data_IF_740983419626
#
_entry.id   IF_740983419626
#
_cell.length_a   1.000
_cell.length_b   1.000
_cell.length_c   1.000
_cell.angle_alpha   90.00
_cell.angle_beta   90.00
_cell.angle_gamma   90.00
#
_symmetry.space_group_name_H-M   'P 1'
#
loop_
_entity.id
_entity.type
_entity.pdbx_description
1 polymer ?
#
# COMPACT_ATOMS: atom_id res chain seq x y z
N UNK A 1 -19.63 -87.11 -24.42
CA UNK A 1 -20.58 -87.24 -25.70
C UNK A 1 -20.61 -85.95 -25.49
N UNK A 2 -20.05 -84.65 -26.50
CA UNK A 2 -20.26 -83.81 -27.32
C UNK A 2 -19.44 -83.49 -28.28
N UNK A 3 -19.80 -83.77 -29.75
CA UNK A 3 -18.35 -83.24 -30.57
C UNK A 3 -18.41 -81.81 -30.67
N UNK A 4 -17.11 -81.67 -31.44
CA UNK A 4 -16.87 -80.38 -32.31
C UNK A 4 -16.87 -78.67 -31.83
N UNK A 5 -16.21 -78.23 -32.73
CA UNK A 5 -15.75 -77.94 -33.90
C UNK A 5 -14.37 -77.09 -34.28
N UNK A 6 -13.23 -77.71 -35.26
CA UNK A 6 -12.28 -76.89 -35.42
C UNK A 6 -13.04 -75.62 -36.73
N UNK A 7 -12.34 -74.24 -36.58
CA UNK A 7 -12.15 -73.51 -37.58
C UNK A 7 -10.28 -73.63 -38.01
N UNK A 8 -10.00 -73.62 -39.25
CA UNK A 8 -8.65 -73.17 -39.15
C UNK A 8 -8.81 -72.54 -40.58
N UNK A 9 -8.09 -71.20 -40.34
CA UNK A 9 -8.18 -70.33 -41.32
C UNK A 9 -6.66 -69.94 -41.37
N UNK A 10 -6.02 -70.18 -42.36
CA UNK A 10 -4.61 -69.88 -42.50
C UNK A 10 -4.80 -68.37 -43.69
N UNK A 11 -4.34 -67.25 -43.54
CA UNK A 11 -4.17 -66.55 -44.44
C UNK A 11 -2.44 -66.46 -44.25
N UNK A 12 -2.05 -65.96 -45.46
CA UNK A 12 -0.68 -65.75 -45.45
C UNK A 12 -0.28 -64.37 -45.25
N UNK A 13 0.75 -63.96 -45.23
CA UNK A 13 1.24 -62.51 -45.64
C UNK A 13 0.92 -61.23 -45.13
N UNK A 14 2.48 -60.79 -44.55
CA UNK A 14 2.20 -59.12 -44.78
C UNK A 14 2.32 -58.34 -42.82
N UNK A 15 3.34 -58.05 -42.90
CA UNK A 15 3.53 -56.77 -42.30
C UNK A 15 3.83 -57.29 -40.56
N UNK A 16 4.87 -57.46 -40.19
CA UNK A 16 5.06 -57.18 -38.46
C UNK A 16 5.14 -55.72 -38.36
N UNK A 17 4.13 -55.50 -37.55
CA UNK A 17 3.93 -54.38 -36.83
C UNK A 17 5.39 -54.62 -35.72
N UNK A 18 5.89 -53.29 -35.23
CA UNK A 18 7.08 -53.41 -33.80
C UNK A 18 6.37 -53.25 -32.70
N UNK A 19 6.31 -53.58 -31.73
CA UNK A 19 6.41 -53.84 -30.67
C UNK A 19 5.98 -52.55 -30.20
N UNK A 20 4.58 -52.60 -29.16
CA UNK A 20 4.24 -52.18 -27.38
C UNK A 20 5.01 -51.22 -27.32
N UNK A 21 4.05 -50.02 -27.58
CA UNK A 21 4.42 -48.90 -26.43
C UNK A 21 4.16 -49.93 -24.62
N UNK A 22 4.72 -49.46 -23.58
CA UNK A 22 4.50 -49.53 -22.41
C UNK A 22 3.50 -48.90 -22.10
N UNK A 23 2.58 -49.63 -21.46
CA UNK A 23 1.38 -49.12 -21.17
C UNK A 23 2.13 -47.55 -19.89
N UNK A 24 3.01 -47.84 -19.34
CA UNK A 24 4.14 -46.98 -17.95
C UNK A 24 4.46 -45.76 -19.07
N UNK A 25 4.91 -45.92 -20.25
CA UNK A 25 5.00 -44.83 -21.57
C UNK A 25 3.87 -43.94 -21.26
N UNK A 26 2.78 -44.61 -21.94
CA UNK A 26 1.27 -43.71 -22.21
C UNK A 26 0.98 -43.10 -21.26
N UNK A 27 0.93 -43.59 -20.33
CA UNK A 27 0.37 -43.06 -18.70
C UNK A 27 1.26 -42.14 -18.19
N UNK A 28 2.60 -42.34 -17.97
CA UNK A 28 3.51 -40.99 -18.05
C UNK A 28 3.65 -40.08 -19.01
N UNK A 29 3.26 -40.21 -20.70
CA UNK A 29 3.28 -39.12 -20.87
C UNK A 29 1.78 -38.46 -21.17
N UNK A 30 0.53 -39.13 -20.25
CA UNK A 30 -0.75 -38.59 -20.13
C UNK A 30 -0.51 -37.96 -18.60
N UNK A 31 0.23 -38.17 -18.19
CA UNK A 31 0.34 -37.85 -16.12
C UNK A 31 0.93 -36.83 -16.32
N UNK A 32 2.29 -36.44 -17.49
CA UNK A 32 2.78 -34.93 -17.75
C UNK A 32 2.18 -33.97 -18.27
N UNK A 33 1.39 -34.58 -19.95
CA UNK A 33 0.23 -33.76 -19.99
C UNK A 33 -0.76 -33.38 -19.36
N UNK A 34 -1.03 -33.69 -18.10
CA UNK A 34 -2.05 -33.49 -17.09
C UNK A 34 -1.50 -32.37 -16.08
N UNK A 35 -0.54 -32.36 -15.64
CA UNK A 35 0.63 -31.65 -14.70
C UNK A 35 1.12 -30.80 -15.66
N UNK A 36 1.18 -30.69 -16.68
CA UNK A 36 0.91 -29.41 -17.76
C UNK A 36 0.06 -28.53 -18.07
N UNK A 37 -0.77 -28.90 -17.99
CA UNK A 37 -2.31 -28.35 -18.48
C UNK A 37 -2.57 -27.86 -16.84
N UNK A 38 -2.43 -28.85 -16.15
CA UNK A 38 -3.04 -27.87 -14.53
C UNK A 38 -2.11 -26.34 -14.19
N UNK A 39 -0.07 -27.14 -14.52
CA UNK A 39 0.03 -25.98 -14.57
C UNK A 39 -0.07 -24.41 -15.42
N UNK A 40 -0.49 -24.67 -16.33
CA UNK A 40 -0.69 -23.82 -17.79
C UNK A 40 -2.25 -23.15 -17.14
N UNK A 41 -2.84 -23.91 -16.51
CA UNK A 41 -4.17 -23.53 -16.01
C UNK A 41 -4.15 -22.79 -14.75
N UNK A 42 -3.22 -22.85 -13.94
CA UNK A 42 -2.86 -22.20 -12.90
C UNK A 42 -2.14 -20.96 -13.16
N UNK A 43 -1.24 -20.70 -13.82
CA UNK A 43 -0.61 -19.90 -14.19
C UNK A 43 -1.58 -19.02 -15.17
N UNK A 44 -2.35 -19.30 -16.33
CA UNK A 44 -3.59 -18.96 -16.83
C UNK A 44 -4.48 -17.94 -15.68
N UNK A 45 -4.93 -18.79 -14.50
CA UNK A 45 -5.57 -18.26 -13.02
C UNK A 45 -4.56 -17.47 -12.76
N UNK A 46 -3.69 -17.47 -12.19
CA UNK A 46 -2.84 -16.68 -11.37
C UNK A 46 -2.78 -14.66 -12.70
N UNK A 47 -2.45 -15.01 -13.98
CA UNK A 47 -2.62 -14.24 -14.95
C UNK A 47 -3.83 -13.90 -15.12
N UNK A 48 -5.13 -14.26 -15.03
CA UNK A 48 -6.11 -13.63 -15.00
C UNK A 48 -6.36 -13.23 -13.94
N UNK A 49 -6.31 -13.79 -12.70
CA UNK A 49 -6.92 -13.19 -11.24
C UNK A 49 -5.67 -12.08 -10.80
N UNK A 50 -4.50 -11.43 -11.40
CA UNK A 50 -3.80 -11.29 -11.03
C UNK A 50 -4.19 -9.34 -11.24
N UNK A 51 -4.81 -9.19 -12.15
CA UNK A 51 -5.35 -7.80 -12.40
C UNK A 51 -6.53 -7.98 -11.16
N UNK A 52 -6.91 -8.87 -10.67
CA UNK A 52 -8.03 -8.69 -9.42
C UNK A 52 -7.04 -8.49 -8.33
N UNK A 53 -6.13 -9.35 -8.15
CA UNK A 53 -5.38 -9.71 -6.99
C UNK A 53 -4.07 -8.49 -6.92
N UNK A 54 -3.80 -7.61 -7.50
CA UNK A 54 -3.05 -6.48 -7.77
C UNK A 54 -4.79 -4.77 -7.05
N UNK A 55 -6.13 -5.29 -7.37
CA UNK A 55 -6.81 -4.63 -6.15
C UNK A 55 -6.91 -5.33 -5.00
N UNK A 56 -5.62 -5.78 -4.16
CA UNK A 56 -5.85 -5.84 -3.12
C UNK A 56 -6.34 -5.03 -2.29
N UNK A 57 -7.38 -4.61 -1.44
CA UNK A 57 -8.16 -4.00 -0.46
C UNK A 57 -6.90 -3.18 0.32
N UNK A 58 -6.25 -2.17 0.23
CA UNK A 58 -5.66 -1.64 1.43
C UNK A 58 -6.92 -1.29 2.61
N UNK A 59 -7.12 -1.56 3.48
CA UNK A 59 -7.70 -1.14 4.52
C UNK A 59 -7.12 0.18 4.57
N UNK A 60 -7.58 1.12 3.74
CA UNK A 60 -7.68 2.71 3.75
C UNK A 60 -7.27 3.07 2.33
N UNK A 61 -7.05 2.40 1.24
CA UNK A 61 -7.18 2.94 -0.08
C UNK A 61 -8.69 3.31 -0.40
N UNK A 62 -9.26 4.59 -0.33
CA UNK A 62 -10.12 5.12 -1.28
C UNK A 62 -10.23 4.52 -2.56
N UNK A 63 -11.25 3.60 -2.79
CA UNK A 63 -11.70 3.18 -4.16
C UNK A 63 -12.19 4.57 -4.77
N UNK A 64 -11.67 5.07 -5.04
CA UNK A 64 -11.47 6.26 -6.56
C UNK A 64 -11.97 5.85 -7.45
N UNK A 65 -13.28 5.26 -7.71
CA UNK A 65 -14.17 5.20 -8.85
C UNK A 65 -13.76 6.65 -8.92
N UNK A 66 -13.26 7.28 -10.82
CA UNK A 66 -12.93 8.31 -10.81
C UNK A 66 -14.38 9.06 -10.65
N UNK A 67 -14.85 9.96 -10.03
CA UNK A 67 -16.03 10.76 -10.15
C UNK A 67 -15.60 11.16 -11.65
N UNK A 68 -16.56 10.94 -12.26
CA UNK A 68 -16.58 11.32 -14.09
C UNK A 68 -17.09 13.05 -13.87
N UNK A 69 -16.97 13.74 -12.67
CA UNK A 69 -17.26 15.20 -12.70
C UNK A 69 -16.31 15.34 -11.50
N UNK A 70 -15.05 16.89 -11.96
CA UNK A 70 -13.88 16.83 -11.58
C UNK A 70 -14.50 18.12 -10.12
N UNK A 71 -15.58 18.63 -10.45
CA UNK A 71 -16.06 19.67 -9.15
C UNK A 71 -16.57 18.80 -8.38
N UNK A 72 -17.07 17.80 -8.47
CA UNK A 72 -18.38 16.69 -7.37
C UNK A 72 -17.40 16.65 -6.03
N UNK A 73 -17.40 17.09 -5.19
CA UNK A 73 -16.81 17.09 -3.65
C UNK A 73 -16.74 15.60 -3.63
N UNK A 74 -15.62 14.65 -2.91
CA UNK A 74 -15.45 13.31 -2.88
C UNK A 74 -15.70 12.85 -1.43
N UNK A 75 -16.62 11.46 -1.14
CA UNK A 75 -15.93 11.19 0.75
C UNK A 75 -14.79 11.36 0.98
N UNK A 76 -14.78 12.27 2.45
CA UNK A 76 -13.20 12.39 2.93
C UNK A 76 -12.27 13.89 2.40
N UNK A 77 -13.07 14.41 1.41
CA UNK A 77 -12.53 16.06 1.26
C UNK A 77 -13.21 16.56 2.64
N UNK A 78 -12.49 17.61 2.52
CA UNK A 78 -12.54 18.78 4.06
C UNK A 78 -13.84 19.63 3.47
N UNK A 79 -14.68 19.78 4.62
CA UNK A 79 -15.61 20.18 4.44
C UNK A 79 -15.44 21.68 4.62
N UNK A 80 -15.96 22.56 3.30
CA UNK A 80 -15.34 23.92 2.85
C UNK A 80 -16.48 24.34 3.69
N UNK A 81 -17.68 23.82 4.45
CA UNK A 81 -18.53 24.69 4.42
C UNK A 81 -18.46 24.94 6.19
N UNK A 82 -17.48 24.11 6.60
CA UNK A 82 -17.11 24.29 8.01
C UNK A 82 -16.67 25.64 8.27
N UNK A 83 -16.07 26.64 7.50
CA UNK A 83 -14.77 27.66 7.82
C UNK A 83 -15.43 28.60 6.89
N UNK A 84 -15.03 29.88 7.32
CA UNK A 84 -15.43 31.28 6.65
C UNK A 84 -13.97 31.84 6.03
N UNK A 85 -13.27 31.18 4.88
CA UNK A 85 -12.43 31.63 4.22
C UNK A 85 -12.11 31.23 3.26
N UNK A 86 -12.39 32.61 2.01
CA UNK A 86 -13.07 32.23 0.86
C UNK A 86 -12.05 32.18 -0.10
N UNK A 87 -10.52 32.66 0.03
CA UNK A 87 -9.29 32.52 -0.76
C UNK A 87 -8.74 30.81 -0.29
N UNK A 88 -8.78 30.69 1.13
CA UNK A 88 -8.02 29.24 0.87
C UNK A 88 -9.47 28.21 0.12
N UNK A 89 -10.38 28.61 0.36
CA UNK A 89 -11.97 27.57 -0.82
C UNK A 89 -11.13 27.87 -2.01
N UNK A 90 -10.78 29.04 -2.74
CA UNK A 90 -10.41 29.44 -3.97
C UNK A 90 -9.63 28.43 -4.46
N UNK A 91 -8.47 28.26 -3.81
CA UNK A 91 -7.06 27.64 -4.09
C UNK A 91 -7.05 26.37 -4.17
N UNK A 92 -8.10 25.88 -2.43
CA UNK A 92 -8.38 24.03 -2.94
C UNK A 92 -9.21 24.17 -3.45
N UNK A 93 -10.24 24.57 -4.36
CA UNK A 93 -11.05 24.05 -5.52
C UNK A 93 -9.84 23.80 -7.06
N UNK A 94 -9.29 25.03 -6.93
CA UNK A 94 -8.36 24.78 -8.38
C UNK A 94 -7.62 23.40 -7.73
N UNK A 95 -6.85 23.76 -7.22
CA UNK A 95 -5.81 22.15 -6.64
C UNK A 95 -7.09 21.05 -6.78
N UNK A 96 -7.86 21.13 -6.47
CA UNK A 96 -8.70 19.85 -6.30
C UNK A 96 -9.15 19.23 -7.52
N UNK A 97 -10.26 20.39 -8.53
CA UNK A 97 -10.42 20.14 -10.12
C UNK A 97 -8.93 20.00 -10.66
N UNK A 98 -8.05 20.49 -10.87
CA UNK A 98 -6.48 20.32 -11.69
C UNK A 98 -6.57 19.03 -11.26
N UNK A 99 -6.39 18.31 -9.99
CA UNK A 99 -5.58 16.72 -9.90
C UNK A 99 -7.10 16.03 -10.64
N UNK A 100 -8.08 16.26 -10.10
CA UNK A 100 -9.08 15.48 -10.68
C UNK A 100 -9.58 15.37 -12.12
N UNK A 101 -9.51 16.26 -12.75
CA UNK A 101 -9.64 16.34 -14.16
C UNK A 101 -8.20 15.51 -15.29
N UNK A 102 -6.97 15.67 -14.16
CA UNK A 102 -5.70 14.64 -14.70
C UNK A 102 -6.00 13.42 -14.29
N UNK A 103 -6.70 12.89 -13.34
CA UNK A 103 -7.23 11.57 -13.14
C UNK A 103 -7.99 10.79 -13.83
N UNK A 104 -9.24 11.54 -14.83
CA UNK A 104 -10.04 11.46 -15.82
C UNK A 104 -9.37 10.87 -17.09
N UNK A 105 -7.95 11.24 -17.31
CA UNK A 105 -7.11 11.65 -18.68
C UNK A 105 -7.56 9.85 -19.17
N UNK A 106 -8.27 10.43 -20.68
CA UNK A 106 -8.79 9.28 -21.31
C UNK A 106 -7.64 8.03 -21.77
N UNK A 107 -6.79 8.10 -21.89
CA UNK A 107 -5.40 7.83 -22.57
C UNK A 107 -4.79 6.28 -21.52
N UNK A 108 -5.57 6.06 -20.59
CA UNK A 108 -5.15 4.97 -19.58
C UNK A 108 -4.44 5.01 -18.23
N UNK A 109 -3.87 4.71 -17.19
CA UNK A 109 -3.05 4.84 -16.34
C UNK A 109 -2.08 5.49 -16.28
N UNK A 110 -1.24 5.23 -17.43
CA UNK A 110 0.16 6.21 -17.31
C UNK A 110 0.19 7.18 -18.04
N UNK A 111 -1.27 7.40 -18.34
CA UNK A 111 -1.44 8.56 -19.22
C UNK A 111 -2.09 9.88 -17.64
N UNK A 112 -2.95 8.97 -16.66
CA UNK A 112 -3.50 10.17 -15.66
C UNK A 112 -2.15 10.19 -14.82
N UNK A 113 -1.03 9.33 -14.94
CA UNK A 113 -0.25 9.49 -13.50
C UNK A 113 0.59 10.75 -14.28
N UNK A 114 0.98 10.79 -15.40
CA UNK A 114 1.69 11.76 -15.74
C UNK A 114 1.27 13.17 -15.98
N UNK A 115 -0.19 12.99 -16.54
CA UNK A 115 -1.25 14.76 -15.99
C UNK A 115 -1.30 14.87 -14.85
N UNK A 116 -1.38 14.21 -14.13
CA UNK A 116 -0.88 14.70 -12.08
C UNK A 116 0.22 14.93 -12.08
N UNK A 117 1.00 14.47 -12.55
CA UNK A 117 2.81 15.23 -12.34
C UNK A 117 2.94 16.42 -12.97
N UNK A 118 2.53 16.69 -14.27
CA UNK A 118 2.54 18.19 -15.18
C UNK A 118 1.55 19.07 -14.10
N UNK A 119 0.49 18.85 -13.61
CA UNK A 119 0.07 19.84 -13.19
C UNK A 119 0.62 19.87 -11.79
N UNK A 120 1.19 19.26 -11.08
CA UNK A 120 1.62 19.29 -9.51
C UNK A 120 3.19 19.97 -9.97
N UNK A 121 3.78 19.97 -10.95
CA UNK A 121 4.92 20.49 -11.41
C UNK A 121 5.11 22.05 -11.79
N UNK A 122 3.51 22.54 -11.60
CA UNK A 122 3.18 24.02 -12.15
C UNK A 122 3.39 24.72 -10.92
N UNK A 123 4.12 25.53 -10.44
CA UNK A 123 4.59 25.94 -9.57
C UNK A 123 3.30 26.95 -9.01
N UNK A 124 3.00 27.18 -7.47
CA UNK A 124 2.04 28.06 -7.10
C UNK A 124 3.06 29.41 -6.75
N UNK A 125 2.15 30.88 -6.90
CA UNK A 125 3.37 31.76 -6.01
C UNK A 125 3.12 32.32 -4.70
N UNK A 126 4.63 32.24 -4.45
CA UNK A 126 4.73 32.26 -3.45
C UNK A 126 4.21 32.77 -1.99
N UNK A 127 3.16 33.87 -2.41
CA UNK A 127 2.12 34.30 -1.64
C UNK A 127 0.74 33.87 -1.10
N UNK A 128 0.67 32.37 -2.48
CA UNK A 128 -0.53 31.71 -2.07
C UNK A 128 0.40 30.84 -0.64
N UNK A 129 1.37 29.98 -0.97
CA UNK A 129 2.22 29.73 -0.04
C UNK A 129 2.41 30.21 1.50
N UNK A 130 2.71 31.23 1.43
CA UNK A 130 3.19 31.82 2.58
C UNK A 130 1.42 31.99 3.64
N UNK A 131 0.18 31.99 2.09
CA UNK A 131 -1.38 32.12 2.82
C UNK A 131 -1.50 30.31 3.17
N UNK A 132 -1.21 29.78 2.69
CA UNK A 132 -1.73 28.23 2.70
C UNK A 132 -0.73 27.66 4.18
N UNK A 133 0.43 28.52 4.08
CA UNK A 133 0.85 28.07 5.78
C UNK A 133 0.74 28.56 7.08
N UNK A 134 -0.03 29.81 6.25
CA UNK A 134 -0.32 30.69 7.99
C UNK A 134 -1.93 30.26 8.12
N UNK A 135 -2.40 29.90 7.34
CA UNK A 135 -3.95 29.46 7.39
C UNK A 135 -4.17 28.07 7.75
N UNK A 136 -2.75 27.07 7.50
CA UNK A 136 -2.46 25.87 8.52
C UNK A 136 -2.19 26.26 9.78
N UNK A 137 -1.04 26.82 10.29
CA UNK A 137 -1.18 27.14 11.51
C UNK A 137 -2.16 27.89 12.61
N UNK A 138 -3.07 28.80 11.68
CA UNK A 138 -4.39 29.24 12.65
C UNK A 138 -5.24 28.36 12.54
N UNK A 139 -5.19 27.52 11.98
CA UNK A 139 -6.56 26.27 11.80
C UNK A 139 -5.68 24.99 12.86
N UNK A 140 -4.50 24.57 13.41
CA UNK A 140 -4.50 24.17 14.34
C UNK A 140 -4.37 24.64 15.63
N UNK A 141 -3.80 26.08 16.06
CA UNK A 141 -4.56 26.85 16.82
C UNK A 141 -5.74 26.84 17.23
N UNK A 142 -6.70 27.02 16.78
CA UNK A 142 -8.06 27.27 16.01
C UNK A 142 -8.96 25.67 16.31
N UNK A 143 -8.26 24.61 16.29
CA UNK A 143 -8.41 22.90 16.32
C UNK A 143 -9.39 23.63 15.18
N UNK A 144 -9.22 24.21 13.45
CA UNK A 144 -10.40 23.97 12.26
C UNK A 144 -9.76 22.90 11.87
N UNK A 145 -10.36 21.66 11.94
CA UNK A 145 -9.60 20.49 11.31
C UNK A 145 -9.74 20.39 9.58
N UNK A 146 -11.02 20.54 9.76
CA UNK A 146 -11.17 20.69 8.21
C UNK A 146 -10.56 22.25 6.90
N UNK A 147 -10.31 23.17 8.15
CA UNK A 147 -9.41 24.20 7.37
C UNK A 147 -7.89 23.71 7.48
N UNK A 148 -7.72 23.12 8.41
CA UNK A 148 -6.36 22.76 8.36
C UNK A 148 -6.55 21.65 7.05
N UNK A 149 -7.09 20.76 6.98
CA UNK A 149 -6.68 19.75 6.16
C UNK A 149 -6.69 20.57 4.69
N UNK A 150 -7.92 21.49 4.57
CA UNK A 150 -7.93 22.32 3.22
C UNK A 150 -6.84 23.02 3.04
N UNK A 151 -6.04 23.24 3.49
CA UNK A 151 -4.40 24.16 3.86
C UNK A 151 -3.52 22.74 3.43
N UNK A 152 -3.44 21.64 3.99
CA UNK A 152 -2.85 20.66 3.30
C UNK A 152 -2.84 19.80 2.13
N UNK A 153 -4.26 20.61 1.71
CA UNK A 153 -4.35 19.71 0.51
C UNK A 153 -3.72 20.57 -0.92
N UNK A 154 -4.17 21.71 -0.62
CA UNK A 154 -3.50 22.78 -1.11
C UNK A 154 -1.96 23.16 -1.57
N UNK A 155 -1.10 22.02 -0.86
CA UNK A 155 0.10 21.84 -1.09
C UNK A 155 0.45 20.59 -1.80
N UNK A 156 -0.50 19.82 -2.64
CA UNK A 156 -0.47 18.85 -3.80
C UNK A 156 0.20 19.28 -4.67
N UNK A 157 0.06 20.26 -5.17
CA UNK A 157 0.12 20.88 -6.48
C UNK A 157 1.12 22.20 -6.21
N UNK A 158 2.42 22.35 -7.31
CA UNK A 158 2.58 23.61 -6.88
C UNK A 158 3.52 24.31 -6.00
N UNK A 159 3.59 22.88 -5.31
CA UNK A 159 4.31 23.48 -3.82
C UNK A 159 5.66 23.03 -3.55
N UNK A 160 6.73 23.60 -3.77
CA UNK A 160 7.95 22.41 -3.47
C UNK A 160 8.03 22.20 -2.00
N UNK A 161 8.97 21.38 -1.47
CA UNK A 161 8.79 20.95 -0.04
C UNK A 161 8.75 22.60 1.18
N UNK A 162 7.74 21.98 2.02
CA UNK A 162 7.49 23.50 2.64
C UNK A 162 7.56 22.97 4.27
N UNK A 163 8.97 23.29 4.35
CA UNK A 163 9.52 22.70 6.02
C UNK A 163 8.69 23.33 6.80
N UNK A 164 7.98 24.52 7.00
CA UNK A 164 7.35 25.16 7.94
C UNK A 164 6.03 24.12 7.68
N UNK A 165 4.96 23.89 7.01
CA UNK A 165 4.18 22.82 7.50
C UNK A 165 4.74 21.69 8.19
N UNK A 166 6.25 20.92 8.18
CA UNK A 166 6.41 19.88 8.83
C UNK A 166 6.56 20.03 9.91
N UNK A 167 7.05 21.35 10.78
CA UNK A 167 7.13 21.61 11.74
C UNK A 167 5.53 21.93 12.57
N UNK A 168 4.96 22.31 11.60
CA UNK A 168 3.22 21.91 11.92
C UNK A 168 2.90 21.17 12.51
N UNK A 169 3.24 20.03 11.43
CA UNK A 169 2.52 18.58 11.62
C UNK A 169 3.05 18.06 12.32
N UNK A 170 3.63 18.26 13.65
CA UNK A 170 4.22 17.79 14.74
C UNK A 170 3.00 18.33 15.81
N UNK A 171 2.57 19.83 15.68
CA UNK A 171 1.86 20.28 16.95
C UNK A 171 0.49 19.82 16.61
N UNK A 172 0.23 19.40 15.16
CA UNK A 172 -0.97 18.94 14.88
C UNK A 172 -1.32 17.23 15.43
N UNK A 173 -0.52 17.13 15.19
CA UNK A 173 -0.22 15.39 15.59
C UNK A 173 -0.28 15.05 17.09
N UNK A 174 0.41 16.18 17.86
CA UNK A 174 0.12 16.24 19.28
C UNK A 174 -0.79 17.07 19.68
N UNK A 175 -1.82 17.75 18.83
CA UNK A 175 -2.87 18.70 19.30
C UNK A 175 -4.06 18.11 20.82
N UNK A 176 -4.23 19.18 21.58
CA UNK A 176 -5.49 18.38 22.63
C UNK A 176 -5.98 17.34 22.20
N UNK A 177 -6.54 16.53 22.28
CA UNK A 177 -7.97 15.66 22.20
C UNK A 177 -8.86 16.06 23.23
N UNK A 178 -10.46 16.38 22.85
CA UNK A 178 -11.44 16.00 23.56
C UNK A 178 -11.80 14.83 24.37
N UNK A 179 -12.91 14.70 24.62
CA UNK A 179 -13.09 13.19 25.58
C UNK A 179 -13.32 12.02 24.02
N UNK A 180 -13.34 12.70 23.26
CA UNK A 180 -13.59 12.01 21.72
C UNK A 180 -12.69 12.83 20.90
N UNK A 181 -12.68 11.61 19.85
CA UNK A 181 -11.70 12.31 18.89
C UNK A 181 -12.47 12.74 17.44
N UNK A 182 -12.77 13.93 17.20
CA UNK A 182 -13.76 14.25 16.04
C UNK A 182 -13.30 13.61 14.63
N UNK A 183 -14.63 13.37 13.78
CA UNK A 183 -13.78 12.51 12.75
C UNK A 183 -13.17 13.15 11.57
N UNK A 184 -13.37 14.62 11.98
CA UNK A 184 -12.64 15.95 11.10
C UNK A 184 -10.83 15.71 11.88
N UNK A 185 -10.74 15.92 12.75
CA UNK A 185 -9.73 15.84 13.51
C UNK A 185 -8.61 14.53 13.05
N UNK A 186 -9.65 12.65 13.03
CA UNK A 186 -8.79 11.77 12.49
C UNK A 186 -8.30 12.04 11.37
N UNK A 187 -9.13 12.54 10.63
CA UNK A 187 -8.66 12.43 8.99
C UNK A 187 -7.38 13.37 8.57
N UNK A 188 -7.32 15.28 9.51
CA UNK A 188 -6.14 15.41 9.45
C UNK A 188 -4.76 15.26 10.02
N UNK A 189 -5.30 13.94 11.40
CA UNK A 189 -4.17 13.17 11.36
C UNK A 189 -3.52 12.40 10.63
N UNK A 190 -4.81 11.67 9.93
CA UNK A 190 -4.89 10.42 8.29
C UNK A 190 -4.10 11.42 7.21
N UNK A 191 -4.20 12.36 7.26
CA UNK A 191 -3.55 13.13 5.73
C UNK A 191 -2.39 14.02 6.41
N UNK A 192 -2.17 13.95 7.40
CA UNK A 192 -0.88 14.85 7.86
C UNK A 192 -0.26 13.20 7.31
N UNK A 193 -0.15 12.18 7.97
CA UNK A 193 1.02 11.08 8.07
C UNK A 193 1.19 10.97 6.53
N UNK A 194 0.17 11.26 5.51
CA UNK A 194 0.34 10.85 3.92
C UNK A 194 1.24 12.20 3.32
N UNK A 195 1.10 13.10 3.91
CA UNK A 195 1.50 14.91 3.77
C UNK A 195 3.19 14.22 4.09
N UNK A 196 3.33 14.12 5.08
CA UNK A 196 4.70 13.70 5.83
C UNK A 196 5.78 12.52 4.67
N UNK A 197 4.87 11.20 4.62
CA UNK A 197 4.88 10.43 3.38
C UNK A 197 5.74 10.93 1.85
N UNK A 198 5.01 11.83 1.69
CA UNK A 198 5.36 13.13 -0.02
C UNK A 198 6.17 13.35 0.67
N UNK A 199 6.75 14.04 1.37
CA UNK A 199 8.16 15.24 1.54
C UNK A 199 9.30 14.20 2.04
N UNK A 200 10.04 14.45 1.46
CA UNK A 200 11.48 14.18 1.07
C UNK A 200 12.61 14.50 2.02
N UNK A 201 12.06 14.78 3.00
CA UNK A 201 13.41 15.32 3.75
C UNK A 201 13.26 14.82 5.38
N UNK A 202 14.65 14.49 5.80
CA UNK A 202 15.03 14.13 7.26
C UNK A 202 13.54 14.68 7.87
N UNK A 203 13.49 15.83 8.51
CA UNK A 203 12.59 15.89 9.71
C UNK A 203 11.46 15.18 9.13
N UNK A 204 10.68 14.91 8.21
CA UNK A 204 9.55 14.48 8.03
C UNK A 204 9.86 13.01 8.20
N UNK A 205 11.09 12.49 8.12
CA UNK A 205 11.34 10.77 8.08
C UNK A 205 11.57 10.84 9.37
N UNK A 206 11.77 11.36 10.16
CA UNK A 206 11.77 11.52 12.16
C UNK A 206 10.52 11.38 12.34
N UNK A 207 10.11 12.68 12.48
CA UNK A 207 8.25 12.93 12.75
C UNK A 207 7.50 11.75 12.33
N UNK A 208 7.48 10.95 10.98
CA UNK A 208 7.44 9.54 11.22
C UNK A 208 7.66 8.14 11.86
N UNK A 209 8.95 8.21 12.04
CA UNK A 209 9.79 7.43 12.97
C UNK A 209 9.19 7.62 14.44
N UNK A 210 8.98 8.62 14.74
CA UNK A 210 8.62 8.86 16.25
C UNK A 210 6.71 8.54 16.45
N UNK A 211 6.54 8.83 15.28
CA UNK A 211 5.03 8.03 14.91
C UNK A 211 4.67 6.89 15.10
N UNK A 212 5.70 6.51 15.07
CA UNK A 212 5.98 4.47 14.96
C UNK A 212 5.76 4.06 16.68
N UNK A 213 5.81 4.83 17.37
CA UNK A 213 6.04 4.70 18.94
C UNK A 213 4.69 4.57 19.52
N UNK A 214 4.58 4.46 20.98
CA UNK A 214 3.29 4.59 21.12
C UNK A 214 3.29 5.65 22.30
N UNK A 215 4.63 6.46 22.93
CA UNK A 215 4.71 7.55 23.56
C UNK A 215 4.48 8.47 22.86
N UNK A 216 4.90 8.53 21.48
CA UNK A 216 4.59 9.95 20.46
C UNK A 216 3.14 10.31 21.06
N UNK A 217 1.77 9.38 20.78
CA UNK A 217 0.28 9.40 20.72
C UNK A 217 -0.12 9.62 21.83
N UNK A 218 0.75 9.56 23.15
CA UNK A 218 0.26 10.15 24.50
C UNK A 218 -1.34 9.06 24.96
N UNK A 219 -1.75 9.63 25.70
CA UNK A 219 -3.31 8.94 26.72
C UNK A 219 -4.04 9.30 26.13
N UNK A 220 -4.20 10.46 25.41
CA UNK A 220 -5.39 11.23 24.97
C UNK A 220 -6.18 10.15 24.00
N UNK A 221 -7.84 9.54 23.78
CA UNK A 221 -8.48 9.24 23.05
C UNK A 221 -8.21 9.33 21.32
N UNK A 222 -8.19 8.36 20.74
CA UNK A 222 -7.83 8.08 19.39
C UNK A 222 -9.04 7.84 18.68
N UNK A 223 -10.08 7.06 19.29
CA UNK A 223 -11.22 6.76 18.92
C UNK A 223 -12.18 7.40 17.75
N UNK A 224 -12.34 7.30 16.56
CA UNK A 224 -13.53 7.94 15.96
C UNK A 224 -13.94 6.89 14.97
N UNK A 225 -14.76 7.40 14.26
CA UNK A 225 -15.46 6.67 12.77
C UNK A 225 -14.46 6.61 11.73
N UNK A 226 -13.82 7.47 11.30
CA UNK A 226 -12.62 7.57 10.59
C UNK A 226 -11.34 7.00 10.88
N UNK A 227 -11.04 6.40 11.79
CA UNK A 227 -9.47 5.48 12.46
C UNK A 227 -10.51 3.86 12.92
N UNK A 228 -10.60 3.50 13.91
CA UNK A 228 -11.23 2.58 14.86
C UNK A 228 -11.97 2.49 15.85
N UNK A 229 -13.19 1.78 16.27
CA UNK A 229 -14.08 1.78 17.60
C UNK A 229 -13.04 2.03 18.47
N UNK A 230 -11.94 1.71 18.80
CA UNK A 230 -11.07 1.70 19.70
C UNK A 230 -9.88 2.52 19.72
N UNK A 231 -9.16 3.28 20.82
CA UNK A 231 -8.03 3.87 20.94
C UNK A 231 -6.99 3.27 20.24
N UNK A 232 -6.67 1.97 21.24
CA UNK A 232 -5.37 1.11 20.98
C UNK A 232 -5.96 0.36 19.24
N UNK A 233 -6.48 -0.24 18.77
CA UNK A 233 -6.83 0.06 17.24
C UNK A 233 -6.19 0.97 16.43
N UNK A 234 -6.54 2.40 16.81
CA UNK A 234 -6.48 3.85 15.76
C UNK A 234 -5.14 3.84 16.32
N UNK A 235 -4.60 3.59 17.62
CA UNK A 235 -2.82 4.13 17.72
C UNK A 235 -2.71 2.84 16.87
N UNK A 236 -2.75 1.52 16.85
CA UNK A 236 -1.87 0.47 16.14
C UNK A 236 -2.25 1.11 14.38
N UNK A 237 -3.38 1.65 14.09
CA UNK A 237 -3.37 1.63 12.56
C UNK A 237 -2.65 2.90 12.40
N UNK A 238 -2.73 3.88 12.87
CA UNK A 238 -1.72 5.16 12.92
C UNK A 238 0.23 5.13 12.55
N UNK A 239 0.31 4.05 13.56
CA UNK A 239 1.79 3.40 14.22
C UNK A 239 2.04 2.92 12.73
N UNK A 240 1.21 1.88 11.69
CA UNK A 240 1.49 1.43 10.94
C UNK A 240 1.46 2.00 9.72
N UNK A 241 0.64 3.11 9.37
CA UNK A 241 0.46 3.91 8.86
C UNK A 241 1.49 4.70 8.35
N UNK A 242 2.22 4.97 9.88
CA UNK A 242 3.60 5.99 9.41
C UNK A 242 4.83 5.27 9.13
N UNK A 243 4.82 3.73 9.31
CA UNK A 243 5.71 2.93 8.55
C UNK A 243 5.25 2.77 6.85
N UNK A 244 3.91 2.40 6.80
CA UNK A 244 3.96 3.19 5.29
C UNK A 244 4.30 3.76 4.42
N UNK A 245 4.11 4.71 5.35
CA UNK A 245 4.50 6.07 4.69
C UNK A 245 6.00 6.23 5.02
N UNK A 246 6.79 6.35 6.08
CA UNK A 246 8.48 5.80 5.41
C UNK A 246 8.79 5.03 4.52
N UNK A 247 8.08 4.16 4.26
CA UNK A 247 8.54 3.58 3.09
C UNK A 247 8.12 4.14 1.36
N UNK A 248 7.18 4.92 1.84
CA UNK A 248 7.36 6.11 0.79
C UNK A 248 8.33 7.14 0.03
N UNK A 249 8.94 7.49 1.04
CA UNK A 249 10.11 8.20 0.83
C UNK A 249 11.50 7.70 0.26
N UNK A 250 12.57 8.66 -0.64
CA UNK A 250 13.66 7.81 -0.89
C UNK A 250 14.53 6.93 0.24
N UNK A 251 15.02 6.02 -0.58
CA UNK A 251 16.05 4.97 -0.04
C UNK A 251 16.75 6.06 1.08
N UNK A 252 17.07 6.69 0.89
CA UNK A 252 18.43 6.90 1.67
C UNK A 252 17.56 7.95 2.65
N UNK A 253 16.53 8.28 3.27
CA UNK A 253 15.80 8.45 4.33
C UNK A 253 15.02 7.46 5.11
N UNK A 254 14.77 6.60 4.15
CA UNK A 254 13.63 5.23 4.45
C UNK A 254 14.23 4.17 5.02
N UNK A 255 15.25 3.49 4.26
CA UNK A 255 16.17 2.26 4.47
C UNK A 255 16.70 2.43 6.35
N UNK A 256 17.52 3.58 6.80
CA UNK A 256 18.20 3.49 7.78
C UNK A 256 17.40 3.23 8.94
N UNK A 257 15.83 4.39 8.63
CA UNK A 257 15.05 3.87 10.09
C UNK A 257 14.07 2.59 10.19
N UNK A 258 13.85 2.20 8.62
CA UNK A 258 12.93 0.92 8.85
C UNK A 258 13.89 -0.39 9.15
N UNK A 259 14.97 -0.03 8.98
CA UNK A 259 16.20 -1.29 8.90
C UNK A 259 16.49 -1.62 10.87
N UNK A 260 16.11 -0.20 11.14
CA UNK A 260 16.33 0.26 13.02
C UNK A 260 14.69 0.01 13.69
N UNK A 261 14.19 -0.18 12.62
CA UNK A 261 12.82 -0.56 13.37
C UNK A 261 12.51 -2.19 12.86
N UNK A 262 13.34 -2.65 11.80
CA UNK A 262 13.34 -4.10 12.46
C UNK A 262 14.13 -5.21 12.89
N UNK A 263 15.17 -4.42 13.54
CA UNK A 263 15.65 -4.77 14.84
C UNK A 263 15.11 -4.43 15.95
N UNK A 264 14.20 -4.17 16.41
CA UNK A 264 13.17 -4.09 17.38
C UNK A 264 11.97 -4.64 17.46
N UNK A 265 11.64 -4.49 15.85
CA UNK A 265 10.54 -6.19 15.88
C UNK A 265 10.64 -6.66 14.88
N UNK A 266 11.63 -7.83 14.96
CA UNK A 266 11.97 -9.40 14.30
C UNK A 266 10.88 -9.81 13.49
N UNK A 267 9.90 -10.48 14.56
CA UNK A 267 8.72 -11.24 14.23
C UNK A 267 8.32 -10.49 12.20
N UNK A 268 8.65 -11.08 11.52
CA UNK A 268 8.11 -11.17 10.09
C UNK A 268 6.86 -11.59 10.24
N UNK A 269 6.38 -13.04 10.35
CA UNK A 269 5.13 -13.38 10.78
C UNK A 269 4.17 -12.72 10.35
N UNK A 270 3.26 -13.19 9.16
CA UNK A 270 1.76 -12.51 8.83
C UNK A 270 1.06 -12.34 10.13
N UNK A 271 0.70 -11.74 10.60
CA UNK A 271 -0.51 -11.80 11.84
C UNK A 271 -1.81 -12.95 11.61
N UNK A 272 -2.18 -13.49 12.08
CA UNK A 272 -3.75 -14.23 11.93
C UNK A 272 -4.66 -13.91 12.99
N UNK A 273 -4.43 -12.76 13.40
CA UNK A 273 -4.98 -12.03 14.46
C UNK A 273 -6.34 -11.63 14.33
N UNK A 274 -7.81 -11.68 14.32
CA UNK A 274 -8.65 -10.84 14.46
C UNK A 274 -8.83 -9.47 14.81
N UNK A 275 -8.93 -8.31 13.79
CA UNK A 275 -8.65 -7.14 14.07
C UNK A 275 -8.94 -6.32 15.65
N UNK A 276 -9.93 -7.05 16.31
CA UNK A 276 -10.16 -6.54 17.50
C UNK A 276 -9.18 -6.57 18.37
N UNK A 277 -8.14 -8.21 18.24
CA UNK A 277 -7.44 -8.34 19.10
C UNK A 277 -5.85 -7.99 19.03
N UNK A 278 -5.76 -7.34 17.52
CA UNK A 278 -4.22 -7.34 16.84
C UNK A 278 -3.78 -5.69 17.43
N UNK A 279 -2.29 -5.94 17.62
CA UNK A 279 -1.31 -5.03 18.19
C UNK A 279 -0.58 -4.57 17.09
N UNK A 280 -0.28 -3.64 16.95
CA UNK A 280 1.08 -3.36 16.34
C UNK A 280 2.08 -4.50 16.49
N UNK A 281 2.52 -4.78 17.92
CA UNK A 281 4.00 -5.36 17.63
C UNK A 281 3.82 -6.79 17.06
N UNK A 282 2.42 -7.09 17.24
CA UNK A 282 2.26 -8.65 16.30
C UNK A 282 2.26 -9.00 14.88
N UNK A 283 2.16 -7.56 13.98
CA UNK A 283 2.29 -7.77 12.66
C UNK A 283 3.33 -6.40 12.49
N UNK A 284 3.91 -5.65 13.20
CA UNK A 284 4.80 -4.67 12.89
C UNK A 284 6.37 -5.13 11.84
N UNK A 285 7.02 -6.08 12.28
CA UNK A 285 7.88 -6.90 11.38
C UNK A 285 7.41 -7.06 10.54
N UNK A 286 6.26 -8.09 10.07
CA UNK A 286 5.75 -8.15 8.45
C UNK A 286 5.90 -6.40 7.87
N UNK A 287 4.51 -5.62 8.20
CA UNK A 287 5.00 -4.52 7.91
C UNK A 287 5.97 -3.36 7.30
N UNK A 288 7.03 -3.69 8.22
CA UNK A 288 8.54 -3.12 8.10
C UNK A 288 9.25 -4.31 7.18
N UNK A 289 9.00 -5.01 7.15
CA UNK A 289 9.62 -6.18 5.96
C UNK A 289 9.42 -5.69 4.61
N UNK A 290 7.69 -5.68 4.66
CA UNK A 290 6.95 -5.32 3.25
C UNK A 290 7.03 -4.03 2.91
N UNK A 291 7.85 -2.95 3.68
CA UNK A 291 8.19 -1.85 3.28
C UNK A 291 9.30 -1.08 2.73
N UNK A 292 10.44 -2.19 3.78
CA UNK A 292 12.08 -2.48 3.30
C UNK A 292 12.00 -3.05 1.55
N UNK A 293 11.10 -3.84 1.35
CA UNK A 293 11.06 -4.79 0.07
C UNK A 293 10.57 -3.71 -1.06
N UNK A 294 9.29 -2.82 -0.54
CA UNK A 294 8.58 -2.25 -1.08
C UNK A 294 9.80 -1.42 -2.16
N UNK A 295 10.53 -0.27 -1.20
CA UNK A 295 11.51 0.84 -1.33
C UNK A 295 13.15 0.35 -2.34
N UNK A 296 13.38 -1.17 -1.95
CA UNK A 296 15.06 -2.24 -2.61
C UNK A 296 13.92 -1.93 -4.10
N UNK A 297 12.62 -2.34 -4.34
CA UNK A 297 12.31 -2.71 -5.63
C UNK A 297 11.94 -1.34 -6.58
N UNK A 298 10.92 -0.72 -5.74
CA UNK A 298 10.79 0.92 -6.37
C UNK A 298 12.65 1.59 -6.73
N UNK A 299 13.37 1.24 -6.32
CA UNK A 299 14.86 1.63 -6.66
C UNK A 299 15.56 1.03 -7.46
N UNK A 300 15.56 -0.35 -7.77
CA UNK A 300 16.22 -1.53 -8.48
C UNK A 300 17.52 -1.85 -7.47
N UNK A 301 17.51 -1.64 -5.87
CA UNK A 301 18.33 -2.15 -4.97
C UNK A 301 18.29 -3.58 -4.55
N UNK A 302 19.60 -4.53 -4.80
CA UNK A 302 20.06 -5.82 -5.36
C UNK A 302 19.65 -6.37 -4.16
N UNK A 303 18.68 -7.45 -3.87
CA UNK A 303 18.09 -8.28 -2.40
C UNK A 303 17.35 -8.18 -2.21
N UNK A 304 16.36 -7.76 -2.94
CA UNK A 304 14.73 -7.87 -2.33
C UNK A 304 14.48 -9.29 -2.46
N UNK A 305 14.16 -9.47 -1.33
CA UNK A 305 13.70 -10.74 -1.33
C UNK A 305 11.42 -10.27 -0.47
N UNK A 306 10.40 -10.64 -1.11
CA UNK A 306 9.39 -10.43 -0.29
C UNK A 306 8.60 -11.54 0.64
N UNK A 307 8.82 -10.32 2.05
CA UNK A 307 8.50 -11.22 3.39
C UNK A 307 7.71 -12.29 3.34
N UNK A 308 7.02 -12.82 2.57
CA UNK A 308 6.15 -13.72 1.71
C UNK A 308 7.01 -15.29 1.33
N UNK A 309 7.92 -14.85 0.45
CA UNK A 309 8.81 -15.43 -0.12
C UNK A 309 9.77 -15.97 1.06
N UNK A 310 10.39 -15.31 1.72
CA UNK A 310 11.14 -15.39 3.04
C UNK A 310 10.24 -16.97 3.90
N UNK A 311 8.72 -16.31 4.08
CA UNK A 311 8.25 -17.16 5.17
C UNK A 311 8.05 -19.00 4.51
N UNK A 312 8.00 -19.03 3.28
CA UNK A 312 8.33 -20.32 1.96
C UNK A 312 9.55 -21.10 2.35
N UNK A 313 10.67 -19.94 2.72
CA UNK A 313 11.81 -20.68 1.60
C UNK A 313 12.14 -21.95 2.71
N UNK A 314 12.22 -23.13 2.20
CA UNK A 314 12.60 -24.09 2.82
C UNK A 314 14.02 -24.12 4.04
N UNK A 315 14.31 -24.22 4.85
CA UNK A 315 15.71 -23.61 5.69
C UNK A 315 16.97 -24.60 4.62
N UNK A 316 17.67 -24.27 3.59
CA UNK A 316 18.38 -24.21 3.04
C UNK A 316 19.11 -25.96 3.66
N UNK A 317 19.62 -26.46 3.52
CA UNK A 317 19.46 -27.87 4.75
C UNK A 317 21.13 -27.47 4.86
N UNK A 318 21.47 -27.27 5.73
CA UNK A 318 22.65 -27.41 6.44
C UNK A 318 24.14 -27.35 5.77
N UNK A 319 24.98 -26.63 4.71
CA UNK A 319 25.93 -26.94 4.09
C UNK A 319 26.98 -27.94 5.37
N UNK A 320 27.16 -29.27 5.26
CA UNK A 320 28.08 -29.89 5.25
C UNK A 320 29.30 -29.81 5.26
N UNK A 321 30.19 -29.29 5.50
CA UNK A 321 31.70 -28.75 4.67
C UNK A 321 31.99 -30.27 5.09
N UNK A 322 32.74 -30.46 3.71
CA UNK A 322 33.15 -31.47 3.82
C UNK A 322 34.89 -31.44 4.63
N UNK A 323 34.75 -32.33 5.44
CA UNK A 323 35.54 -33.00 6.18
C UNK A 323 37.02 -33.54 5.12
N UNK A 324 38.19 -32.45 5.27
CA UNK A 324 39.01 -33.19 5.01
C UNK A 324 39.92 -34.54 5.57
#
# INVERSE_FOLDING_TARGET
MNKNAKYSQKIAGGATLPHRWSIRKVLYDMAVISSMTVIIFCVLIVLLLSPMVLCQVEPGGVFLYPSSSPDVPRPHDPDLSSFDDPFLKEIYERTMIGIRTAEIHPDGPAARVQAIADFCAVPKPPEEIDYIVAAAREAVELQQWSRYRAALWCTQAGVEIEVRLVALSREMLQAPRGEKLSDEHGLAIYDTLEFLGRTPIESAADLLMEATTLEFWGPGPLRSRRLRPDTQQSVTMLRSQAVRNLGKLPSSLSLPRLEELAKQYPDKSATSAPVEEYRFEMGAGYTIAEQIYNVKVREGIPGAMHPFVELYREPSEPMVEPVL
#
